data_IF_615360901233
#
_entry.id   IF_615360901233
#
_cell.length_a   1.000
_cell.length_b   1.000
_cell.length_c   1.000
_cell.angle_alpha   90.00
_cell.angle_beta   90.00
_cell.angle_gamma   90.00
#
_symmetry.space_group_name_H-M   'P 1'
#
loop_
_entity.id
_entity.type
_entity.pdbx_description
1 polymer ?
#
# COMPACT_ATOMS: atom_id res chain seq x y z
N UNK A 1 8.07 -4.66 -2.46
CA UNK A 1 7.27 -3.16 -2.71
C UNK A 1 6.07 -3.86 -2.59
N UNK A 2 5.16 -3.55 -1.93
CA UNK A 2 3.09 -3.31 -1.97
C UNK A 2 2.61 -3.36 -3.81
N UNK A 3 1.86 -4.38 -3.39
CA UNK A 3 1.29 -3.69 -4.74
C UNK A 3 -0.90 -4.39 -4.42
N UNK A 4 -0.89 -3.71 -5.34
CA UNK A 4 -2.49 -3.39 -5.23
C UNK A 4 -3.11 -3.38 -6.78
N UNK A 5 -2.26 -3.98 -7.75
CA UNK A 5 -2.61 -3.75 -9.15
C UNK A 5 -4.29 -4.77 -9.21
N UNK A 6 -4.63 -5.82 -8.43
CA UNK A 6 -5.58 -6.70 -8.92
C UNK A 6 -7.00 -5.93 -8.10
N UNK A 7 -6.82 -5.31 -6.77
CA UNK A 7 -7.56 -4.91 -6.50
C UNK A 7 -7.92 -3.37 -7.62
N UNK A 8 -7.28 -2.76 -8.01
CA UNK A 8 -7.10 -1.86 -8.66
C UNK A 8 -7.52 -1.70 -9.96
N UNK A 9 -7.44 -2.97 -10.65
CA UNK A 9 -7.95 -3.15 -12.25
C UNK A 9 -9.49 -3.67 -11.78
N UNK A 10 -9.82 -5.14 -10.74
CA UNK A 10 -11.56 -5.05 -10.15
C UNK A 10 -11.87 -3.78 -10.51
N UNK A 11 -11.76 -2.92 -9.55
CA UNK A 11 -12.15 -1.68 -9.13
C UNK A 11 -12.31 -0.45 -10.61
N UNK A 12 -11.62 -0.52 -11.21
CA UNK A 12 -12.09 0.37 -12.83
C UNK A 12 -12.73 -0.39 -13.51
N UNK A 13 -12.66 -2.16 -13.80
CA UNK A 13 -13.47 -2.94 -14.91
C UNK A 13 -14.63 -2.83 -14.39
N UNK A 14 -14.77 -3.02 -12.67
CA UNK A 14 -16.42 -3.08 -12.23
C UNK A 14 -17.05 -1.71 -12.90
N UNK A 15 -16.14 -0.49 -12.17
CA UNK A 15 -16.94 0.98 -12.41
C UNK A 15 -16.86 1.31 -14.07
N UNK A 16 -16.19 0.56 -15.10
CA UNK A 16 -16.46 1.76 -16.43
C UNK A 16 -17.32 0.58 -17.07
N UNK A 17 -17.80 -0.55 -16.42
CA UNK A 17 -18.55 -1.31 -17.05
C UNK A 17 -20.13 -1.72 -16.56
N UNK A 18 -19.85 -0.75 -15.19
CA UNK A 18 -21.23 -0.57 -14.30
C UNK A 18 -22.38 -0.36 -15.41
N UNK A 19 -23.83 -0.63 -15.15
CA UNK A 19 -24.62 0.03 -16.25
C UNK A 19 -24.90 1.17 -16.03
N UNK A 20 -24.74 2.28 -14.63
CA UNK A 20 -25.27 3.08 -14.58
C UNK A 20 -23.41 4.54 -14.77
N UNK A 21 -23.36 3.80 -15.35
CA UNK A 21 -21.74 4.48 -16.39
C UNK A 21 -20.66 5.69 -14.82
N UNK A 22 -20.61 4.92 -13.90
CA UNK A 22 -20.38 6.11 -12.44
C UNK A 22 -18.81 6.66 -13.59
N UNK A 23 -18.61 8.10 -13.61
CA UNK A 23 -17.27 8.40 -13.10
C UNK A 23 -16.60 7.95 -11.86
N UNK A 24 -15.34 8.38 -11.92
CA UNK A 24 -14.53 8.23 -10.40
C UNK A 24 -14.83 9.24 -9.70
N UNK A 25 -14.92 10.51 -9.92
CA UNK A 25 -16.20 11.62 -8.88
C UNK A 25 -17.43 11.14 -8.51
N UNK A 26 -18.09 10.60 -8.84
CA UNK A 26 -19.81 9.99 -8.26
C UNK A 26 -19.20 8.72 -7.30
N UNK A 27 -18.54 8.07 -8.14
CA UNK A 27 -18.02 6.66 -7.38
C UNK A 27 -17.53 7.24 -5.95
N UNK A 28 -16.53 8.21 -5.68
CA UNK A 28 -16.13 8.75 -4.31
C UNK A 28 -16.92 9.49 -3.44
N UNK A 29 -18.01 10.03 -4.20
CA UNK A 29 -19.12 10.98 -3.42
C UNK A 29 -20.13 9.47 -2.76
N UNK A 30 -20.34 8.35 -3.52
CA UNK A 30 -21.20 7.63 -2.82
C UNK A 30 -20.54 6.43 -2.32
N UNK A 31 -19.53 7.11 -2.00
CA UNK A 31 -18.38 6.46 -0.92
C UNK A 31 -18.30 7.36 0.16
N UNK A 32 -18.50 8.65 0.26
CA UNK A 32 -18.64 9.26 1.27
C UNK A 32 -17.55 10.50 1.50
N UNK A 33 -16.87 10.30 0.06
CA UNK A 33 -15.87 11.84 -0.24
C UNK A 33 -15.82 12.80 -0.95
N UNK A 34 -14.99 13.59 -0.96
CA UNK A 34 -15.74 15.02 -1.26
C UNK A 34 -15.10 14.95 -2.61
N UNK A 35 -13.70 14.48 -2.63
CA UNK A 35 -13.67 14.34 -4.98
C UNK A 35 -13.44 13.40 -5.13
N UNK A 36 -12.86 13.00 -6.14
CA UNK A 36 -12.67 11.83 -7.05
C UNK A 36 -11.23 10.94 -6.95
N UNK A 37 -10.16 12.05 -5.64
CA UNK A 37 -8.97 11.60 -5.95
C UNK A 37 -8.85 9.99 -5.28
N UNK A 38 -9.40 10.12 -4.49
CA UNK A 38 -9.60 8.19 -3.85
C UNK A 38 -9.55 7.12 -4.49
N UNK A 39 -10.93 7.62 -6.12
CA UNK A 39 -10.80 6.42 -6.80
C UNK A 39 -9.71 6.40 -7.78
N UNK A 40 -9.27 7.65 -7.95
CA UNK A 40 -8.28 7.95 -8.62
C UNK A 40 -6.65 7.02 -8.38
N UNK A 41 -6.52 7.25 -7.10
CA UNK A 41 -5.29 6.22 -6.50
C UNK A 41 -5.77 4.71 -6.45
N UNK A 42 -6.78 4.52 -6.13
CA UNK A 42 -7.50 2.81 -5.94
C UNK A 42 -6.84 2.33 -7.60
N UNK A 43 -7.51 3.40 -8.76
CA UNK A 43 -7.30 2.72 -9.73
C UNK A 43 -6.09 2.62 -10.65
N UNK A 44 -5.29 3.86 -10.00
CA UNK A 44 -3.78 3.87 -10.44
C UNK A 44 -2.91 3.01 -9.24
N UNK A 45 -3.61 1.78 -8.21
CA UNK A 45 -2.72 1.22 -7.44
C UNK A 45 -1.79 1.57 -6.74
N UNK A 46 -1.98 3.05 -5.92
CA UNK A 46 -1.23 3.40 -5.51
C UNK A 46 -1.88 3.39 -3.77
N UNK A 47 -2.86 2.82 -3.53
CA UNK A 47 -3.39 2.18 -2.36
C UNK A 47 -4.88 1.25 -2.76
N UNK A 48 -5.04 0.46 -1.17
CA UNK A 48 -6.06 0.09 -1.22
C UNK A 48 -6.99 0.67 -0.73
N UNK A 49 -8.64 -0.40 -0.91
CA UNK A 49 -9.73 0.35 -0.61
C UNK A 49 -9.49 -0.06 1.15
N UNK A 50 -9.79 0.76 1.76
CA UNK A 50 -10.31 0.82 3.38
C UNK A 50 -11.37 -0.34 3.79
N UNK A 51 -10.60 -1.36 4.74
CA UNK A 51 -11.71 -3.16 4.36
C UNK A 51 -12.80 -2.31 5.43
N UNK A 52 -13.16 -1.61 6.17
CA UNK A 52 -14.49 -1.24 6.60
C UNK A 52 -15.43 -0.41 5.74
N UNK A 53 -14.74 -0.10 4.43
CA UNK A 53 -15.83 0.22 3.27
C UNK A 53 -15.91 -0.83 2.03
N UNK A 54 -15.34 -2.04 2.14
CA UNK A 54 -15.63 -3.27 1.06
C UNK A 54 -17.23 -3.83 1.03
N UNK A 55 -17.64 -3.86 2.46
CA UNK A 55 -19.34 -3.71 1.78
C UNK A 55 -20.02 -2.75 0.69
N UNK A 56 -19.72 -1.57 0.90
CA UNK A 56 -20.04 -0.37 0.44
C UNK A 56 -19.79 -0.22 -0.73
N UNK A 57 -18.43 -0.84 -1.17
CA UNK A 57 -17.97 -0.78 -2.54
C UNK A 57 -18.84 -2.25 -3.12
N UNK A 58 -18.29 -3.30 -2.56
CA UNK A 58 -19.69 -4.46 -3.06
C UNK A 58 -20.88 -4.17 -3.19
N UNK A 59 -21.89 -3.83 -2.74
CA UNK A 59 -23.07 -3.10 -3.16
C UNK A 59 -23.48 -1.65 -4.26
N UNK A 60 -22.17 -1.19 -4.62
CA UNK A 60 -22.57 0.29 -5.25
C UNK A 60 -22.25 -0.46 -6.86
N UNK A 61 -20.84 -1.07 -6.40
CA UNK A 61 -20.26 -1.56 -7.97
C UNK A 61 -20.76 -3.11 -8.52
N UNK A 62 -21.57 -3.35 -7.94
CA UNK A 62 -22.07 -5.31 -7.55
C UNK A 62 -20.96 -6.21 -8.15
N UNK A 63 -20.07 -5.98 -7.10
CA UNK A 63 -18.95 -6.87 -6.93
C UNK A 63 -19.12 -7.65 -5.77
N UNK A 64 -19.51 -9.30 -6.10
CA UNK A 64 -19.49 -10.35 -5.15
C UNK A 64 -18.21 -10.04 -3.90
N UNK A 65 -18.21 -10.58 -2.80
CA UNK A 65 -17.58 -10.61 -1.79
C UNK A 65 -16.26 -11.64 -2.27
N UNK A 66 -16.63 -12.57 -2.58
CA UNK A 66 -15.44 -13.51 -3.13
C UNK A 66 -14.23 -12.57 -4.13
N UNK A 67 -15.08 -11.66 -5.02
CA UNK A 67 -14.13 -11.23 -6.29
C UNK A 67 -13.09 -10.23 -5.55
N UNK A 68 -14.02 -9.38 -4.72
CA UNK A 68 -12.92 -8.47 -3.85
C UNK A 68 -11.76 -9.37 -2.57
N UNK A 69 -12.47 -10.17 -2.30
CA UNK A 69 -11.43 -11.03 -1.08
C UNK A 69 -10.41 -11.63 -2.35
N UNK A 70 -10.44 -12.39 -3.61
CA UNK A 70 -9.34 -12.72 -4.47
C UNK A 70 -8.52 -11.61 -4.49
N UNK A 71 -9.08 -10.75 -4.97
CA UNK A 71 -8.32 -9.43 -5.33
C UNK A 71 -7.24 -8.92 -4.24
N UNK A 72 -7.61 -8.56 -3.00
CA UNK A 72 -6.96 -8.29 -2.02
C UNK A 72 -6.01 -9.12 -1.74
N UNK A 73 -6.29 -10.67 -1.53
CA UNK A 73 -5.51 -11.82 -1.36
C UNK A 73 -4.49 -12.02 -2.65
N UNK A 74 -4.54 -11.88 -3.53
CA UNK A 74 -3.51 -11.69 -4.44
C UNK A 74 -2.82 -10.61 -4.76
N UNK A 75 -3.13 -9.69 -4.35
CA UNK A 75 -2.56 -8.70 -4.12
C UNK A 75 -1.30 -8.74 -2.97
N UNK A 76 -1.92 -9.05 -1.87
CA UNK A 76 -1.22 -9.65 -0.94
C UNK A 76 -0.13 -10.83 -1.13
N UNK A 77 0.09 -12.00 -1.81
CA UNK A 77 0.49 -12.92 -2.17
C UNK A 77 1.46 -12.26 -2.69
N UNK A 78 1.31 -11.53 -4.15
CA UNK A 78 2.62 -10.54 -4.59
C UNK A 78 3.34 -9.77 -3.78
N UNK A 79 2.74 -9.04 -2.99
CA UNK A 79 3.36 -7.98 -1.74
C UNK A 79 4.43 -9.24 -0.94
N UNK A 80 4.07 -10.33 -0.87
CA UNK A 80 4.96 -11.54 -0.06
C UNK A 80 6.18 -11.77 -0.64
N UNK A 81 5.88 -12.09 -1.76
CA UNK A 81 6.94 -12.68 -2.92
C UNK A 81 7.94 -11.18 -3.17
N UNK A 82 7.30 -10.18 -3.16
CA UNK A 82 8.55 -8.85 -3.43
C UNK A 82 8.91 -8.95 -2.64
N UNK A 83 8.29 -9.24 -0.80
CA UNK A 83 9.62 -8.47 -0.31
C UNK A 83 10.55 -10.02 0.14
N UNK A 84 9.97 -10.84 0.19
CA UNK A 84 10.46 -12.19 0.35
C UNK A 84 11.58 -12.33 -0.59
N UNK A 85 11.63 -11.71 -1.79
CA UNK A 85 12.60 -12.21 -2.95
C UNK A 85 13.78 -11.02 -3.12
N UNK A 86 13.10 -10.06 -2.06
CA UNK A 86 14.33 -8.51 -2.02
C UNK A 86 15.10 -8.77 -0.82
N UNK A 87 15.28 -10.11 -0.51
CA UNK A 87 16.35 -10.35 0.39
C UNK A 87 16.72 -9.23 1.68
N UNK A 88 16.01 -8.01 2.07
CA UNK A 88 15.89 -7.27 2.52
C UNK A 88 15.21 -7.18 4.12
N UNK A 89 15.79 -8.18 4.98
CA UNK A 89 15.15 -8.66 6.28
C UNK A 89 16.21 -7.06 6.93
N UNK A 90 15.60 -6.21 6.90
CA UNK A 90 16.69 -4.87 8.23
C UNK A 90 16.23 -5.60 9.61
N UNK A 91 17.41 -6.32 10.08
CA UNK A 91 18.03 -6.80 11.33
C UNK A 91 18.84 -5.03 11.77
N UNK A 92 18.89 -4.79 12.90
CA UNK A 92 19.02 -3.60 13.88
C UNK A 92 18.61 -2.09 13.71
N UNK A 93 17.95 -2.07 13.94
CA UNK A 93 17.56 -0.32 14.73
C UNK A 93 17.46 -0.92 16.06
N UNK A 94 18.85 -0.69 17.12
CA UNK A 94 18.91 0.03 18.39
C UNK A 94 19.99 1.78 18.30
N UNK A 95 18.76 2.58 18.91
CA UNK A 95 19.46 3.26 19.69
C UNK A 95 21.09 3.61 19.51
N UNK A 96 21.26 5.01 18.73
CA UNK A 96 21.95 6.20 18.95
C UNK A 96 22.64 5.96 20.85
N UNK A 97 23.96 5.40 20.52
CA UNK A 97 24.64 5.77 21.66
C UNK A 97 26.10 6.25 21.31
N UNK A 98 26.38 7.13 21.27
CA UNK A 98 27.92 7.82 21.26
C UNK A 98 29.15 7.24 21.89
N UNK A 99 30.06 6.99 21.86
CA UNK A 99 31.41 6.62 22.61
C UNK A 99 31.81 5.80 21.68
N UNK A 100 33.12 7.15 21.47
CA UNK A 100 34.56 6.88 21.12
C UNK A 100 35.36 7.39 22.32
N UNK A 101 36.13 6.52 22.71
CA UNK A 101 36.84 6.18 23.54
C UNK A 101 38.35 5.52 23.68
N UNK A 102 39.61 6.10 23.40
CA UNK A 102 40.76 5.75 23.50
C UNK A 102 41.67 4.87 22.62
N UNK A 103 43.27 4.54 22.35
CA UNK A 103 44.17 5.74 23.00
C UNK A 103 45.54 5.32 22.02
N UNK A 104 46.77 5.20 22.17
CA UNK A 104 47.24 5.87 23.26
C UNK A 104 48.64 6.59 23.29
N UNK A 105 48.97 7.33 24.39
CA UNK A 105 50.33 7.74 24.82
C UNK A 105 51.82 6.85 24.52
N UNK A 106 52.79 7.96 23.52
CA UNK A 106 54.08 7.86 23.89
C UNK A 106 54.76 9.10 23.55
N UNK A 107 54.86 10.06 24.28
CA UNK A 107 55.84 10.45 25.15
C UNK A 107 57.71 10.18 24.35
N UNK A 108 58.43 11.60 24.07
CA UNK A 108 59.43 11.90 24.52
C UNK A 108 59.93 13.33 24.00
N UNK A 109 60.57 14.17 25.22
CA UNK A 109 61.79 14.80 25.02
C UNK A 109 62.17 15.49 23.90
N UNK A 110 62.30 17.35 24.51
CA UNK A 110 63.91 18.17 24.29
C UNK A 110 64.35 18.84 23.27
N UNK A 111 64.27 20.00 22.88
CA UNK A 111 65.13 21.39 23.61
C UNK A 111 64.53 22.00 23.40
#
# INVERSE_FOLDING_TARGET
>A
MRSFEAIAKLIRDKRMNHPKGYSQSELSQLLGYKNGQFISNVERALCNVPLKMLGRVSEILDISHDELKNAILSDHEKTLENFLSSGGGVVNSPNTVKEDVSEPLLNTSLS
#
